data_IF_859928503390
#
_entry.id   IF_859928503390
#
_cell.length_a   1.000
_cell.length_b   1.000
_cell.length_c   1.000
_cell.angle_alpha   90.00
_cell.angle_beta   90.00
_cell.angle_gamma   90.00
#
_symmetry.space_group_name_H-M   'P 1'
#
loop_
_entity.id
_entity.type
_entity.pdbx_description
1 polymer ?
#
# COMPACT_ATOMS: atom_id res chain seq x y z
N UNK A 1 -13.63 16.33 6.66
CA UNK A 1 -12.64 16.31 5.66
C UNK A 1 -11.14 16.05 5.99
N UNK A 2 -11.49 14.67 5.89
CA UNK A 2 -11.08 13.45 6.40
C UNK A 2 -10.34 12.76 5.29
N UNK A 3 -10.63 12.40 4.07
CA UNK A 3 -10.07 12.04 3.00
C UNK A 3 -8.60 13.32 2.97
N UNK A 4 -8.78 14.56 3.26
CA UNK A 4 -7.44 15.23 3.07
C UNK A 4 -6.05 14.78 4.08
N UNK A 5 -5.91 13.74 5.35
CA UNK A 5 -5.05 13.90 6.11
C UNK A 5 -4.65 12.44 5.83
N UNK A 6 -5.30 11.62 5.44
CA UNK A 6 -4.55 10.41 4.11
C UNK A 6 -3.51 11.18 3.47
N UNK A 7 -4.25 11.46 2.40
CA UNK A 7 -3.10 12.29 1.70
C UNK A 7 -1.85 13.24 1.89
N UNK A 8 -1.99 14.04 3.12
CA UNK A 8 -1.42 14.76 3.62
C UNK A 8 -0.24 13.95 4.32
N UNK A 9 -0.19 12.63 4.65
CA UNK A 9 0.49 11.57 5.42
C UNK A 9 1.35 11.39 4.25
N UNK A 10 0.82 10.44 3.43
CA UNK A 10 1.25 10.27 2.18
C UNK A 10 2.25 11.21 1.35
N UNK A 11 2.03 13.28 1.60
CA UNK A 11 2.80 13.59 0.55
C UNK A 11 3.58 14.03 1.92
N UNK A 12 3.78 13.86 3.22
CA UNK A 12 4.93 13.79 4.22
C UNK A 12 5.96 12.84 4.06
N UNK A 13 5.49 11.89 3.71
CA UNK A 13 6.27 10.69 3.27
C UNK A 13 6.97 10.87 2.47
N UNK A 14 6.42 10.87 1.28
CA UNK A 14 6.89 11.02 -0.27
C UNK A 14 7.70 11.90 -0.62
N UNK A 15 7.32 13.28 -0.49
CA UNK A 15 7.91 14.96 -0.20
C UNK A 15 9.07 15.30 0.35
N UNK A 16 8.15 15.35 1.70
CA UNK A 16 8.81 15.85 2.85
C UNK A 16 9.98 14.94 3.38
N UNK A 17 9.83 13.37 3.39
CA UNK A 17 10.62 12.30 4.17
C UNK A 17 10.16 12.61 5.89
N UNK A 18 9.16 13.50 6.37
CA UNK A 18 8.79 13.50 7.73
C UNK A 18 8.14 12.30 7.92
N UNK A 19 8.81 11.31 8.42
CA UNK A 19 8.36 10.08 8.89
C UNK A 19 7.42 10.19 10.17
N UNK A 20 7.90 10.97 11.27
CA UNK A 20 7.25 10.95 12.52
C UNK A 20 6.21 12.25 12.37
N UNK A 21 5.87 12.77 11.68
CA UNK A 21 4.86 13.85 11.42
C UNK A 21 4.00 13.08 10.75
N UNK A 22 4.04 12.96 9.50
CA UNK A 22 3.76 11.43 8.77
C UNK A 22 2.27 10.35 9.41
N UNK A 23 3.25 9.59 10.71
CA UNK A 23 3.30 8.86 11.47
C UNK A 23 2.02 9.21 12.53
N UNK A 24 2.09 10.99 13.00
CA UNK A 24 0.89 10.68 13.74
C UNK A 24 -0.05 11.18 12.83
N UNK A 25 -0.23 11.69 12.01
CA UNK A 25 -1.40 11.72 11.06
C UNK A 25 -1.90 10.63 10.74
N UNK A 26 -1.48 9.57 10.49
CA UNK A 26 -2.32 8.35 10.24
C UNK A 26 -2.72 7.91 11.33
N UNK A 27 -1.78 8.09 12.63
CA UNK A 27 -2.69 7.59 13.87
C UNK A 27 -3.88 7.92 14.36
N UNK A 28 -3.76 9.39 13.87
CA UNK A 28 -5.25 10.45 13.98
C UNK A 28 -5.90 10.16 13.58
N UNK A 29 -6.33 10.04 12.50
CA UNK A 29 -6.72 8.89 11.53
C UNK A 29 -7.35 8.14 11.35
N UNK A 30 -6.78 7.23 12.17
CA UNK A 30 -7.21 6.14 12.65
C UNK A 30 -7.93 5.56 13.98
N UNK A 31 -7.47 6.71 15.39
CA UNK A 31 -8.31 6.96 16.26
C UNK A 31 -9.62 7.94 15.60
N UNK A 32 -9.94 8.06 14.53
CA UNK A 32 -11.54 8.67 14.58
C UNK A 32 -12.02 7.81 13.52
N UNK A 33 -11.24 6.91 12.29
CA UNK A 33 -12.07 5.83 11.67
C UNK A 33 -11.14 5.07 11.66
N UNK A 34 -11.26 3.93 12.70
CA UNK A 34 -10.45 2.46 12.51
C UNK A 34 -10.39 1.88 12.01
N UNK A 35 -11.47 1.63 11.00
CA UNK A 35 -12.07 0.90 10.05
C UNK A 35 -11.79 1.65 8.69
N UNK A 36 -11.55 2.51 8.54
CA UNK A 36 -11.55 3.20 7.32
C UNK A 36 -10.26 2.16 6.24
N UNK A 37 -10.54 1.66 5.40
CA UNK A 37 -9.89 0.73 4.54
C UNK A 37 -8.77 1.68 3.62
N UNK A 38 -8.72 2.82 3.29
CA UNK A 38 -7.25 3.88 2.49
C UNK A 38 -6.80 3.75 3.96
N UNK A 39 -6.64 4.51 5.17
CA UNK A 39 -6.47 4.85 6.10
C UNK A 39 -5.36 3.54 6.73
N UNK A 40 -6.05 2.69 6.84
CA UNK A 40 -5.31 1.24 7.22
C UNK A 40 -4.27 0.94 6.27
N UNK A 41 -4.75 1.15 4.64
CA UNK A 41 -3.51 0.97 3.78
C UNK A 41 -2.43 1.57 3.46
N UNK A 42 -3.32 3.12 3.59
CA UNK A 42 -1.83 4.09 3.33
C UNK A 42 -0.85 3.96 4.96
N UNK A 43 -1.42 3.37 5.71
CA UNK A 43 -0.64 3.32 7.02
C UNK A 43 0.24 1.99 7.40
N UNK A 44 -0.49 0.98 6.56
CA UNK A 44 0.74 -0.40 6.14
C UNK A 44 1.39 -0.21 5.25
N UNK A 45 0.94 0.63 4.22
CA UNK A 45 2.40 0.92 3.40
C UNK A 45 3.33 1.82 3.98
N UNK A 46 3.33 2.88 4.85
CA UNK A 46 4.08 3.54 5.70
C UNK A 46 4.66 2.69 6.42
N UNK A 47 4.65 1.67 7.00
CA UNK A 47 5.04 0.63 8.24
C UNK A 47 5.81 -0.17 7.06
N UNK A 48 5.93 -0.76 6.23
CA UNK A 48 6.25 -1.41 4.96
C UNK A 48 7.68 -0.52 5.20
N UNK A 49 7.39 0.65 4.65
CA UNK A 49 8.48 1.44 3.96
C UNK A 49 9.60 1.80 4.90
N UNK A 50 8.89 1.68 6.59
CA UNK A 50 10.17 2.07 7.60
C UNK A 50 10.50 0.58 8.09
N UNK A 51 10.34 -0.32 7.71
CA UNK A 51 10.67 -1.84 7.57
C UNK A 51 9.84 -2.69 9.03
N UNK A 52 8.89 -1.77 9.35
CA UNK A 52 8.10 -2.63 10.89
C UNK A 52 7.22 -3.33 9.63
N UNK A 53 7.33 -4.96 9.55
CA UNK A 53 6.55 -5.57 8.56
C UNK A 53 5.59 -5.77 9.53
N UNK A 54 5.85 -6.35 10.48
CA UNK A 54 4.74 -6.93 11.38
C UNK A 54 3.64 -6.30 11.91
N UNK A 55 3.79 -4.70 12.15
CA UNK A 55 2.99 -3.85 12.33
C UNK A 55 2.07 -3.67 11.06
N UNK A 56 2.88 -3.63 9.96
CA UNK A 56 2.55 -2.97 8.58
C UNK A 56 1.42 -4.86 7.87
N UNK A 57 1.30 -5.55 8.12
CA UNK A 57 0.62 -6.51 7.92
C UNK A 57 -0.73 -6.88 8.83
N UNK A 58 -0.52 -6.39 10.24
CA UNK A 58 -2.16 -5.82 10.57
C UNK A 58 -2.44 -5.22 10.31
N UNK A 59 -2.39 -4.16 10.08
CA UNK A 59 -2.97 -2.80 9.41
C UNK A 59 -3.15 -3.01 7.30
N UNK A 60 -2.38 -4.03 7.13
CA UNK A 60 -2.97 -4.69 5.62
C UNK A 60 -4.20 -5.21 5.52
N UNK A 61 -4.11 -6.54 6.86
CA UNK A 61 -5.14 -6.91 6.83
C UNK A 61 -6.31 -6.45 6.96
N UNK A 62 -6.28 -5.40 8.37
CA UNK A 62 -7.68 -4.53 8.38
C UNK A 62 -8.16 -3.83 7.32
N UNK A 63 -7.39 -3.59 5.91
CA UNK A 63 -7.53 -2.45 5.31
C UNK A 63 -8.00 -3.75 4.07
N UNK A 64 -7.85 -4.44 3.77
CA UNK A 64 -8.75 -5.78 3.25
C UNK A 64 -10.12 -6.20 3.65
N UNK A 65 -9.96 -6.26 5.03
CA UNK A 65 -11.13 -6.48 5.64
C UNK A 65 -12.23 -5.47 4.80
N UNK A 66 -11.99 -4.02 5.78
CA UNK A 66 -13.00 -3.51 5.21
C UNK A 66 -12.92 -2.62 3.76
N UNK A 67 -12.10 -2.94 2.56
CA UNK A 67 -12.16 -3.00 1.30
C UNK A 67 -13.12 -2.61 0.35
N UNK A 68 -14.05 -3.55 0.87
CA UNK A 68 -15.97 -3.74 0.19
C UNK A 68 -15.18 -3.49 -1.51
N UNK A 69 -15.92 -3.14 -1.99
CA UNK A 69 -15.36 -2.61 -3.37
C UNK A 69 -14.58 -1.90 -3.90
N UNK A 70 -13.94 -1.15 -3.32
CA UNK A 70 -12.92 -0.78 -3.97
C UNK A 70 -11.75 -1.33 -4.21
N UNK A 71 -11.99 -1.35 -5.92
CA UNK A 71 -11.17 -2.07 -6.64
C UNK A 71 -10.21 -2.03 -7.08
N UNK A 72 -9.58 -0.43 -6.67
CA UNK A 72 -8.54 0.30 -7.06
C UNK A 72 -7.53 0.36 -5.58
N UNK A 73 -8.19 0.46 -4.62
CA UNK A 73 -7.71 0.11 -2.96
C UNK A 73 -7.12 -1.64 -2.86
N UNK A 74 -7.81 -2.42 -3.26
CA UNK A 74 -7.78 -3.78 -3.85
C UNK A 74 -6.14 -3.97 -4.46
N UNK A 75 -6.07 -3.12 -5.71
CA UNK A 75 -4.91 -3.21 -6.71
C UNK A 75 -3.87 -3.15 -5.53
N UNK A 76 -4.14 -2.16 -4.71
CA UNK A 76 -2.43 -1.46 -4.07
C UNK A 76 -2.38 -2.51 -3.20
N UNK A 77 -3.54 -2.71 -2.44
CA UNK A 77 -3.07 -3.80 -1.09
C UNK A 77 -2.82 -5.16 -1.66
N UNK A 78 -3.05 -5.43 -2.88
CA UNK A 78 -2.59 -6.87 -3.13
C UNK A 78 -1.06 -6.63 -3.99
N UNK A 79 -1.01 -5.68 -4.29
CA UNK A 79 0.62 -4.60 -4.91
C UNK A 79 1.66 -4.89 -3.24
N UNK A 80 1.40 -4.35 -2.51
CA UNK A 80 1.76 -4.47 -0.96
C UNK A 80 2.04 -5.80 -0.56
N UNK A 81 1.62 -7.02 -0.80
CA UNK A 81 1.69 -8.38 -0.37
C UNK A 81 2.30 -8.93 -1.23
N UNK A 82 2.49 -8.36 -2.44
CA UNK A 82 3.71 -8.83 -3.88
C UNK A 82 5.02 -8.74 -3.14
N UNK A 83 5.19 -7.49 -2.82
CA UNK A 83 6.64 -6.97 -2.53
C UNK A 83 6.40 -7.31 -1.25
N UNK A 84 5.74 -7.14 -0.22
CA UNK A 84 6.48 -7.26 1.29
C UNK A 84 6.26 -8.45 2.02
N UNK A 85 5.10 -9.59 1.74
CA UNK A 85 4.49 -10.49 2.37
C UNK A 85 4.84 -11.85 1.29
N UNK A 86 6.14 -12.46 1.59
CA UNK A 86 6.29 -13.91 1.11
C UNK A 86 5.41 -14.89 0.55
N UNK A 87 5.04 -14.51 2.06
CA UNK A 87 3.56 -16.50 1.92
C UNK A 87 2.60 -15.71 1.24
N UNK A 88 2.28 -14.39 0.49
CA UNK A 88 0.90 -14.29 0.42
C UNK A 88 1.41 -13.77 -1.41
N UNK A 89 2.77 -14.21 -1.79
CA UNK A 89 3.16 -14.17 -2.95
C UNK A 89 2.26 -13.96 -4.63
N UNK A 90 2.26 -15.57 -4.45
CA UNK A 90 1.70 -16.56 -5.19
C UNK A 90 0.06 -15.59 -5.21
N UNK A 91 -0.60 -15.79 -4.13
CA UNK A 91 -1.67 -15.14 -4.36
C UNK A 91 -1.97 -13.58 -4.75
N UNK A 92 -0.94 -13.30 -4.10
CA UNK A 92 -1.38 -11.61 -4.91
C UNK A 92 -0.96 -11.27 -6.69
N UNK A 93 -0.18 -11.66 -7.06
CA UNK A 93 0.18 -12.51 -8.70
C UNK A 93 -1.42 -12.54 -8.99
N UNK A 94 -2.15 -13.60 -8.26
CA UNK A 94 -3.63 -13.91 -9.52
C UNK A 94 -4.66 -12.86 -8.51
N UNK A 95 -4.45 -12.10 -7.70
CA UNK A 95 -5.76 -11.13 -7.74
C UNK A 95 -5.13 -9.80 -8.37
N UNK A 96 -3.99 -9.53 -8.75
CA UNK A 96 -3.56 -8.23 -9.56
C UNK A 96 -4.10 -8.78 -10.80
N UNK A 97 -3.64 -10.08 -11.43
CA UNK A 97 -3.99 -10.43 -12.80
C UNK A 97 -5.18 -10.44 -12.90
N UNK A 98 -6.18 -10.81 -11.83
CA UNK A 98 -7.90 -10.77 -12.10
C UNK A 98 -8.27 -9.34 -12.01
N UNK A 99 -7.85 -8.64 -11.12
CA UNK A 99 -8.00 -6.93 -10.83
C UNK A 99 -7.97 -6.07 -12.67
N UNK A 100 -6.65 -6.25 -13.30
CA UNK A 100 -6.45 -5.94 -14.51
C UNK A 100 -6.87 -6.51 -15.77
N UNK A 101 -7.04 -7.62 -15.55
CA UNK A 101 -8.18 -8.60 -16.53
C UNK A 101 -9.16 -7.63 -16.67
N UNK A 102 -9.68 -7.00 -15.50
CA UNK A 102 -11.09 -6.46 -15.49
C UNK A 102 -10.98 -4.86 -15.71
N UNK A 103 -9.95 -4.56 -16.05
CA UNK A 103 -9.49 -3.37 -16.10
C UNK A 103 -9.20 -2.34 -15.19
N UNK A 104 -9.51 -2.73 -13.56
CA UNK A 104 -8.95 -2.28 -12.53
C UNK A 104 -7.59 -1.39 -12.58
N UNK A 105 -7.63 -0.16 -11.87
CA UNK A 105 -6.23 0.90 -12.09
C UNK A 105 -6.26 1.56 -10.76
N UNK A 106 -5.42 2.01 -10.43
CA UNK A 106 -5.09 3.08 -9.21
C UNK A 106 -4.16 3.99 -10.18
N UNK A 107 -4.83 4.74 -10.82
CA UNK A 107 -4.55 6.12 -11.87
C UNK A 107 -3.48 7.40 -10.81
N UNK A 108 -2.26 6.92 -11.03
CA UNK A 108 -1.47 8.18 -9.98
C UNK A 108 -0.92 8.01 -9.04
N UNK A 109 -1.47 6.25 -8.36
CA UNK A 109 -0.65 5.58 -7.12
C UNK A 109 0.76 5.29 -7.31
N UNK A 110 1.85 6.10 -6.37
CA UNK A 110 3.30 5.86 -6.67
C UNK A 110 3.31 4.61 -5.30
N UNK A 111 3.98 3.87 -5.87
CA UNK A 111 4.86 2.38 -6.24
C UNK A 111 6.38 2.21 -5.78
N UNK A 112 6.66 3.74 -6.10
CA UNK A 112 8.53 3.64 -6.30
C UNK A 112 9.04 3.34 -5.02
N UNK A 113 8.97 3.94 -3.80
CA UNK A 113 8.89 3.50 -2.46
C UNK A 113 8.78 2.08 -2.29
N UNK A 114 7.66 0.90 -1.99
CA UNK A 114 7.63 0.28 -1.68
C UNK A 114 8.60 -0.85 -2.84
N UNK A 115 8.89 -0.40 -3.96
CA UNK A 115 9.64 -1.11 -5.07
C UNK A 115 11.20 -1.33 -4.18
N UNK A 116 11.65 0.29 -4.15
CA UNK A 116 12.76 0.29 -3.25
C UNK A 116 13.28 -0.18 -2.35
N UNK A 117 12.19 -0.53 -1.19
CA UNK A 117 12.10 -1.34 0.27
C UNK A 117 12.23 -3.02 -0.04
N UNK A 118 11.32 -3.58 -1.48
CA UNK A 118 11.47 -4.59 -1.53
C UNK A 118 12.77 -5.09 -1.83
N UNK A 119 13.62 -3.96 -2.96
CA UNK A 119 15.09 -4.41 -3.03
C UNK A 119 15.75 -4.50 -2.10
N UNK A 120 15.45 -3.46 -0.96
CA UNK A 120 16.41 -3.85 0.12
C UNK A 120 16.65 -4.75 0.79
N UNK A 121 15.00 -5.26 0.98
CA UNK A 121 14.57 -6.68 1.48
C UNK A 121 15.37 -8.19 0.79
N UNK A 122 15.72 -8.05 -0.38
CA UNK A 122 16.10 -9.21 -0.94
C UNK A 122 14.97 -9.54 -2.01
N UNK A 123 14.08 -9.04 -2.20
CA UNK A 123 13.15 -9.11 -3.69
C UNK A 123 13.73 -9.61 -5.13
N UNK A 124 13.28 -10.81 -5.43
CA UNK A 124 14.21 -10.75 -6.97
C UNK A 124 12.35 -11.87 -7.44
N UNK A 125 12.47 -12.00 -8.67
CA UNK A 125 13.11 -10.46 -9.82
C UNK A 125 11.81 -9.22 -9.56
N UNK A 126 12.89 -7.93 -9.26
CA UNK A 126 11.98 -6.67 -9.11
C UNK A 126 11.61 -6.27 -10.43
N UNK A 127 11.69 -6.30 -11.90
CA UNK A 127 11.41 -6.16 -12.86
C UNK A 127 9.54 -6.85 -12.64
N UNK A 128 9.27 -7.55 -12.36
CA UNK A 128 8.14 -8.23 -12.31
C UNK A 128 7.08 -7.27 -11.41
N UNK A 129 7.56 -6.29 -9.86
CA UNK A 129 7.40 -5.58 -9.41
C UNK A 129 6.82 -3.53 -10.21
N UNK A 130 7.98 -3.93 -11.50
CA UNK A 130 7.93 -2.24 -11.73
C UNK A 130 6.68 -2.66 -12.81
N UNK A 131 6.70 -3.54 -13.80
CA UNK A 131 5.62 -3.89 -14.28
C UNK A 131 4.30 -4.10 -13.84
N UNK A 132 3.98 -4.90 -12.68
CA UNK A 132 2.54 -4.30 -11.94
C UNK A 132 2.45 -3.19 -11.92
N UNK A 133 3.27 -1.99 -11.39
CA UNK A 133 3.29 -0.72 -11.09
C UNK A 133 2.90 0.05 -12.10
N UNK A 134 3.53 -0.39 -13.32
CA UNK A 134 3.33 0.55 -14.35
C UNK A 134 2.30 0.15 -15.22
N UNK A 135 1.16 -1.06 -14.84
CA UNK A 135 0.17 -1.63 -15.55
C UNK A 135 -0.80 -1.16 -14.26
N UNK A 136 -0.84 -0.94 -13.19
CA UNK A 136 -1.71 -0.30 -12.13
C UNK A 136 -1.71 1.24 -11.93
N UNK A 137 -0.73 1.94 -12.58
CA UNK A 137 -0.89 3.47 -12.44
C UNK A 137 -1.28 3.64 -13.48
N UNK A 138 -1.22 3.49 -14.72
CA UNK A 138 -1.37 4.29 -15.94
C UNK A 138 -3.02 3.85 -16.59
#
# INVERSE_FOLDING_TARGET
NTIVNGNYALFLTNIRKNHDQAEAYYKKSLEIEPDNAIFNGNYAQFLFIKGEESQAQVYLDKAFNFADNHQDLLAELWFYRLAHCPDYRQQAIEQLDALLEMGVKSIGWDFSANIERAKEQGFEPIELLQQYADKISQ
#
